data_IF_456412575444
#
_entry.id   IF_456412575444
#
_cell.length_a   1.000
_cell.length_b   1.000
_cell.length_c   1.000
_cell.angle_alpha   90.00
_cell.angle_beta   90.00
_cell.angle_gamma   90.00
#
_symmetry.space_group_name_H-M   'P 1'
#
loop_
_entity.id
_entity.type
_entity.pdbx_description
1 polymer ?
#
# COMPACT_ATOMS: atom_id res chain seq x y z
N UNK A 1 9.37 28.03 -6.98
CA UNK A 1 10.46 28.60 -6.10
C UNK A 1 11.43 28.42 -5.43
N UNK A 2 12.54 28.81 -5.76
CA UNK A 2 13.78 28.93 -5.47
C UNK A 2 14.06 29.80 -4.49
N UNK A 3 14.41 29.64 -3.12
CA UNK A 3 14.55 30.43 -1.88
C UNK A 3 16.31 30.40 -2.17
N UNK A 4 16.80 31.60 -1.83
CA UNK A 4 18.07 31.69 -1.30
C UNK A 4 18.54 30.95 0.03
N UNK A 5 20.03 30.99 0.34
CA UNK A 5 20.53 30.33 1.61
C UNK A 5 20.00 30.51 2.67
N UNK A 6 20.09 32.38 2.50
CA UNK A 6 19.91 33.26 3.77
C UNK A 6 18.37 33.59 4.12
N UNK A 7 17.26 33.13 3.37
CA UNK A 7 15.99 33.12 3.19
C UNK A 7 15.61 31.50 3.60
N UNK A 8 16.33 30.80 3.80
CA UNK A 8 16.50 29.58 4.23
C UNK A 8 16.38 29.20 5.83
N UNK A 9 18.18 30.20 6.12
CA UNK A 9 18.11 30.56 7.61
C UNK A 9 17.24 31.30 8.32
N UNK A 10 16.64 32.53 7.97
CA UNK A 10 15.79 32.98 7.76
C UNK A 10 14.36 32.38 8.66
N UNK A 11 14.55 31.24 7.67
CA UNK A 11 12.97 30.63 8.48
C UNK A 11 13.23 29.35 9.04
N UNK A 12 14.65 29.01 9.40
CA UNK A 12 14.88 28.10 10.26
C UNK A 12 15.14 28.87 11.46
N UNK A 13 15.90 29.81 11.85
CA UNK A 13 15.59 31.10 12.67
C UNK A 13 14.42 31.26 13.31
N UNK A 14 13.20 31.21 12.46
CA UNK A 14 11.70 31.90 13.15
C UNK A 14 11.21 30.21 13.31
N UNK A 15 11.81 29.14 13.55
CA UNK A 15 11.04 27.97 13.73
C UNK A 15 11.09 28.01 15.10
N UNK A 16 10.30 27.58 15.74
CA UNK A 16 10.05 27.67 17.17
C UNK A 16 10.72 26.20 17.91
N UNK A 17 11.78 26.11 18.87
CA UNK A 17 11.85 24.81 19.70
C UNK A 17 11.06 24.07 20.36
N UNK A 18 11.01 22.88 20.10
CA UNK A 18 10.24 21.69 20.96
C UNK A 18 10.66 20.63 20.67
N UNK A 19 10.17 20.04 21.41
CA UNK A 19 10.59 18.36 21.66
C UNK A 19 9.52 17.64 20.95
N UNK A 20 9.80 16.47 20.01
CA UNK A 20 9.52 15.34 19.52
C UNK A 20 8.83 14.43 20.44
N UNK A 21 7.56 13.95 20.32
CA UNK A 21 7.00 13.05 20.63
C UNK A 21 8.52 11.46 20.79
N UNK A 22 8.30 10.76 22.00
CA UNK A 22 9.71 9.85 21.79
C UNK A 22 8.93 8.51 21.11
N UNK A 23 8.91 7.85 20.26
CA UNK A 23 8.89 6.75 20.08
C UNK A 23 9.72 5.54 20.65
N UNK A 24 9.42 4.17 20.43
CA UNK A 24 9.67 3.13 20.89
C UNK A 24 9.45 1.87 19.85
N UNK A 25 10.40 1.21 20.02
CA UNK A 25 10.15 -0.09 18.77
C UNK A 25 9.13 -0.96 19.80
N UNK A 26 8.18 -1.34 19.30
CA UNK A 26 7.29 -2.02 20.28
C UNK A 26 8.22 -3.74 19.88
N UNK A 27 8.08 -4.58 20.68
CA UNK A 27 9.02 -6.40 20.51
C UNK A 27 7.70 -7.23 20.70
N UNK A 28 6.62 -6.43 21.49
CA UNK A 28 5.28 -7.67 22.14
C UNK A 28 4.15 -6.37 21.88
N UNK A 29 3.24 -7.27 21.04
CA UNK A 29 1.75 -6.49 21.07
C UNK A 29 1.50 -6.05 22.62
N UNK A 30 1.04 -4.90 22.67
CA UNK A 30 0.25 -4.47 23.88
C UNK A 30 -1.03 -3.63 23.42
N UNK A 31 -2.13 -4.14 24.41
CA UNK A 31 -3.13 -2.72 24.61
C UNK A 31 -2.76 -1.22 24.64
N UNK A 32 -3.94 -0.79 23.31
CA UNK A 32 -3.51 0.63 23.21
C UNK A 32 -5.19 1.40 22.98
N UNK A 33 -5.57 2.47 23.11
CA UNK A 33 -6.69 3.14 22.94
C UNK A 33 -6.48 3.30 21.36
N UNK A 34 -5.42 3.42 20.82
CA UNK A 34 -5.67 3.57 19.22
C UNK A 34 -4.31 3.37 18.63
N UNK A 35 -4.56 2.57 17.52
CA UNK A 35 -3.58 2.10 16.12
C UNK A 35 -3.98 2.87 15.16
N UNK A 36 -2.75 3.19 14.41
CA UNK A 36 -2.69 4.20 13.37
C UNK A 36 -1.42 3.55 12.88
N UNK A 37 -1.59 3.97 11.48
CA UNK A 37 -1.10 3.65 10.53
C UNK A 37 0.23 4.82 9.92
N UNK A 38 1.39 4.01 9.57
CA UNK A 38 2.84 5.06 9.34
C UNK A 38 3.12 4.29 7.48
N UNK A 39 2.96 4.98 7.23
CA UNK A 39 3.15 4.90 5.64
C UNK A 39 4.52 4.95 5.76
N UNK A 40 5.53 4.54 4.87
CA UNK A 40 6.97 4.41 4.18
C UNK A 40 7.51 5.35 3.54
N UNK A 41 7.73 6.61 4.47
CA UNK A 41 8.42 7.54 3.74
C UNK A 41 9.47 8.55 4.68
N UNK A 42 9.75 9.76 4.21
CA UNK A 42 10.56 10.42 5.01
C UNK A 42 9.83 11.64 5.86
N UNK A 43 10.13 11.96 6.68
CA UNK A 43 9.74 12.43 8.06
C UNK A 43 10.07 14.05 7.91
N UNK A 44 9.00 14.73 8.08
CA UNK A 44 8.48 16.36 8.03
C UNK A 44 8.18 16.55 9.00
N UNK A 45 8.37 18.13 9.78
CA UNK A 45 7.35 19.06 9.65
C UNK A 45 6.73 19.79 8.26
N UNK A 46 5.57 19.87 8.15
CA UNK A 46 4.68 20.93 7.23
C UNK A 46 4.39 22.47 8.39
N UNK A 47 4.91 23.48 7.69
CA UNK A 47 4.71 24.37 8.54
C UNK A 47 4.09 25.88 8.07
N UNK A 48 2.59 26.04 8.28
CA UNK A 48 2.12 26.72 7.43
C UNK A 48 2.28 28.62 8.03
N UNK A 49 2.89 29.35 7.66
CA UNK A 49 3.28 30.56 8.07
C UNK A 49 3.38 31.64 6.80
N UNK A 50 3.17 32.90 7.61
CA UNK A 50 3.17 34.56 6.57
C UNK A 50 4.61 34.75 6.39
N UNK A 51 5.43 34.28 4.98
CA UNK A 51 6.51 34.36 4.75
C UNK A 51 6.54 35.61 3.44
N UNK A 52 7.15 37.11 4.28
CA UNK A 52 7.13 38.30 3.51
C UNK A 52 5.37 38.76 3.09
N UNK A 53 4.88 38.31 3.90
CA UNK A 53 3.33 39.15 3.83
C UNK A 53 2.72 37.43 2.60
N UNK A 54 2.97 36.73 2.17
CA UNK A 54 2.50 35.45 1.75
C UNK A 54 2.06 34.44 1.99
N UNK A 55 0.93 34.05 2.23
CA UNK A 55 1.31 32.49 3.29
C UNK A 55 1.67 31.50 2.31
N UNK A 56 2.15 30.46 3.63
CA UNK A 56 3.31 29.87 2.84
C UNK A 56 3.05 28.27 3.31
N UNK A 57 3.35 27.03 2.77
CA UNK A 57 3.39 25.96 3.47
C UNK A 57 4.67 25.09 3.08
N UNK A 58 5.82 25.50 4.13
CA UNK A 58 7.04 24.87 4.17
C UNK A 58 6.93 23.57 4.60
N UNK A 59 7.77 22.51 3.70
CA UNK A 59 8.19 21.20 4.51
C UNK A 59 9.81 20.89 4.52
N UNK A 60 9.96 21.13 6.10
CA UNK A 60 10.87 20.72 7.04
C UNK A 60 11.53 19.77 6.86
N UNK A 61 12.37 18.78 6.27
CA UNK A 61 12.71 17.51 6.71
C UNK A 61 13.42 17.35 7.43
N UNK A 62 13.20 16.39 8.31
CA UNK A 62 13.91 15.86 9.22
C UNK A 62 15.11 14.80 9.50
N UNK A 63 16.29 14.97 9.50
CA UNK A 63 17.11 13.69 9.67
C UNK A 63 17.00 12.82 10.84
N UNK A 64 16.34 12.03 10.83
CA UNK A 64 16.63 10.79 11.88
C UNK A 64 17.52 10.45 12.60
N UNK A 65 19.05 10.64 11.86
CA UNK A 65 20.36 10.13 12.98
C UNK A 65 20.61 11.17 13.97
N UNK A 66 20.65 12.90 13.29
CA UNK A 66 21.04 13.87 14.15
C UNK A 66 19.78 14.73 14.13
N UNK A 67 18.58 14.39 14.28
CA UNK A 67 17.23 15.04 14.63
C UNK A 67 17.56 16.66 14.52
N UNK A 68 18.17 16.81 13.08
CA UNK A 68 18.54 18.33 12.52
C UNK A 68 16.94 18.42 11.46
N UNK A 69 17.05 19.87 10.97
CA UNK A 69 16.47 19.76 9.68
C UNK A 69 17.49 20.13 8.79
N UNK A 70 17.49 18.67 8.06
CA UNK A 70 18.63 18.46 6.35
C UNK A 70 18.17 19.76 5.16
N UNK A 71 16.63 19.92 5.27
CA UNK A 71 16.29 20.72 3.45
C UNK A 71 14.89 21.39 4.10
N UNK A 72 14.80 21.96 3.17
CA UNK A 72 13.46 22.81 3.54
C UNK A 72 12.81 23.08 2.26
N UNK A 73 11.22 22.71 1.45
CA UNK A 73 10.79 22.69 0.10
C UNK A 73 9.48 23.27 0.90
N UNK A 74 8.98 23.80 -0.85
CA UNK A 74 7.56 24.34 -0.83
C UNK A 74 6.85 24.09 -1.78
N UNK A 75 5.89 23.44 -1.48
CA UNK A 75 4.49 23.12 -2.25
C UNK A 75 3.35 23.31 -2.08
N UNK A 76 2.84 23.83 -3.44
CA UNK A 76 1.39 24.08 -3.35
C UNK A 76 0.63 23.23 -2.49
N UNK A 77 -0.20 23.67 -1.75
CA UNK A 77 -1.23 23.24 -0.62
C UNK A 77 -2.30 24.65 -1.15
N UNK A 78 -3.59 23.88 -1.34
CA UNK A 78 -4.76 24.78 -0.56
C UNK A 78 -5.00 24.82 0.66
N UNK A 79 -5.09 25.94 1.17
CA UNK A 79 -5.08 26.24 2.36
C UNK A 79 -5.67 27.34 2.91
N UNK A 80 -6.59 27.74 4.61
CA UNK A 80 -6.85 29.17 4.62
C UNK A 80 -5.85 29.82 5.21
N UNK A 81 -5.61 31.20 5.08
CA UNK A 81 -4.51 31.82 5.64
C UNK A 81 -4.17 31.99 7.16
N UNK A 82 -5.43 31.54 7.52
CA UNK A 82 -5.85 31.51 9.20
C UNK A 82 -5.19 30.81 9.87
N UNK A 83 -4.37 29.64 9.07
CA UNK A 83 -2.92 28.50 9.52
C UNK A 83 -1.99 29.44 9.72
N UNK A 84 -1.65 30.67 9.03
CA UNK A 84 -0.50 30.90 9.17
C UNK A 84 -0.45 32.22 10.44
N UNK A 85 -1.76 32.77 11.46
CA UNK A 85 -1.54 33.06 12.33
C UNK A 85 -0.09 32.92 13.10
N UNK A 86 0.43 34.70 13.73
CA UNK A 86 0.78 34.33 14.73
C UNK A 86 2.34 33.96 14.51
N UNK A 87 2.94 32.23 15.23
CA UNK A 87 4.45 31.49 14.73
C UNK A 87 3.41 30.67 13.64
N UNK A 88 2.28 30.60 13.32
CA UNK A 88 1.31 29.68 12.34
C UNK A 88 1.13 28.19 12.84
N UNK A 89 1.06 27.46 11.71
CA UNK A 89 0.55 26.11 12.12
C UNK A 89 1.64 24.91 12.08
N UNK A 90 2.05 24.03 13.30
CA UNK A 90 3.26 23.07 12.51
C UNK A 90 2.68 21.89 12.88
N UNK A 91 2.23 21.13 11.44
CA UNK A 91 2.08 19.87 11.31
C UNK A 91 3.45 18.45 11.39
N UNK A 92 3.18 17.72 11.96
CA UNK A 92 4.52 16.42 12.07
C UNK A 92 3.57 15.38 10.78
N UNK A 93 4.60 15.03 10.66
CA UNK A 93 4.08 13.98 9.15
C UNK A 93 4.99 12.84 8.27
N UNK A 94 4.75 12.03 7.68
CA UNK A 94 4.93 11.23 6.43
C UNK A 94 5.01 11.79 5.27
N UNK A 95 5.93 12.04 4.13
CA UNK A 95 5.72 12.43 3.11
C UNK A 95 6.10 11.36 2.47
N UNK A 96 5.18 10.75 1.54
CA UNK A 96 5.53 9.70 0.43
C UNK A 96 4.95 9.86 -0.94
N UNK A 97 4.59 8.36 -1.52
CA UNK A 97 4.04 8.91 -2.95
C UNK A 97 3.54 7.72 -3.09
N UNK A 98 1.86 8.34 -3.71
CA UNK A 98 1.24 7.06 -3.95
C UNK A 98 0.98 7.66 -5.75
N UNK A 99 1.01 6.28 -6.44
CA UNK A 99 0.74 6.52 -8.08
C UNK A 99 2.08 7.96 -8.17
N UNK A 100 3.01 7.98 -8.24
CA UNK A 100 3.60 9.08 -8.28
C UNK A 100 3.17 10.36 -7.67
N UNK A 101 1.63 10.44 -7.04
CA UNK A 101 1.66 11.79 -6.07
C UNK A 101 2.39 11.94 -5.31
N UNK A 102 2.35 12.53 -4.74
CA UNK A 102 3.04 13.00 -2.81
C UNK A 102 1.93 13.26 -2.34
N UNK A 103 2.00 12.94 -0.95
CA UNK A 103 1.25 12.64 -0.26
C UNK A 103 1.77 13.30 1.25
N UNK A 104 1.19 13.44 1.82
CA UNK A 104 1.29 13.97 3.39
C UNK A 104 0.32 13.52 4.72
N UNK A 105 1.32 12.23 5.21
CA UNK A 105 0.34 11.82 6.70
C UNK A 105 0.46 12.43 7.35
N UNK A 106 -0.47 13.45 8.01
CA UNK A 106 -0.28 14.15 9.11
C UNK A 106 -0.47 13.20 10.68
N UNK A 107 0.91 12.80 11.45
CA UNK A 107 0.25 12.33 12.29
C UNK A 107 0.62 13.11 13.57
N UNK A 108 0.89 13.90 13.62
CA UNK A 108 0.87 14.62 15.45
C UNK A 108 1.00 16.41 14.47
N UNK A 109 -0.01 17.22 15.64
CA UNK A 109 0.28 18.49 15.48
C UNK A 109 1.07 19.31 16.83
N UNK A 110 2.25 20.61 16.57
CA UNK A 110 2.97 20.83 17.23
C UNK A 110 2.52 22.34 17.89
N UNK A 111 1.91 22.97 16.74
CA UNK A 111 1.22 24.32 17.16
C UNK A 111 0.39 24.22 16.12
N UNK A 112 -0.96 25.22 16.73
CA UNK A 112 -1.84 25.54 15.77
C UNK A 112 -2.14 27.31 16.02
N UNK A 113 -2.01 28.14 14.99
CA UNK A 113 -2.05 29.59 14.74
C UNK A 113 -1.53 30.03 15.74
N UNK A 114 -0.19 29.55 16.15
CA UNK A 114 0.66 29.93 17.41
C UNK A 114 0.65 29.29 18.50
N UNK A 115 -0.32 28.62 18.90
CA UNK A 115 -0.57 28.13 20.20
C UNK A 115 -0.31 26.97 20.45
N UNK A 116 0.91 26.72 21.28
CA UNK A 116 1.31 25.44 21.29
C UNK A 116 0.85 24.55 21.91
N UNK A 117 0.76 22.53 21.81
CA UNK A 117 0.19 21.85 21.87
C UNK A 117 0.97 20.86 22.48
N UNK A 118 2.25 20.97 22.15
CA UNK A 118 3.07 20.02 22.89
C UNK A 118 2.98 19.12 24.41
N UNK A 119 2.13 19.75 25.05
CA UNK A 119 2.03 19.48 26.55
C UNK A 119 0.67 18.87 26.24
N UNK A 120 -0.36 19.07 25.46
CA UNK A 120 -1.31 18.73 25.56
C UNK A 120 -1.75 16.87 24.68
N UNK A 121 -2.75 16.01 25.79
CA UNK A 121 -2.84 14.96 24.97
C UNK A 121 -3.27 14.67 23.51
N UNK A 122 -3.12 13.19 23.13
CA UNK A 122 -3.58 12.69 22.07
C UNK A 122 -4.85 12.78 21.15
N UNK A 123 -6.08 13.14 22.62
CA UNK A 123 -7.74 13.17 22.16
C UNK A 123 -7.44 14.45 21.53
N UNK A 124 -7.18 15.70 22.34
CA UNK A 124 -7.25 16.89 21.63
C UNK A 124 -6.51 17.20 20.17
N UNK A 125 -5.65 16.33 20.43
CA UNK A 125 -4.28 16.86 18.87
C UNK A 125 -5.21 16.13 17.87
N UNK A 126 -5.67 15.23 18.31
CA UNK A 126 -6.19 14.19 17.18
C UNK A 126 -7.40 15.25 17.11
N UNK A 127 -8.38 15.89 17.84
CA UNK A 127 -9.65 16.41 17.58
C UNK A 127 -9.21 17.76 16.62
N UNK A 128 -8.04 18.93 17.20
CA UNK A 128 -7.63 19.52 16.52
C UNK A 128 -7.12 19.67 14.52
N UNK A 129 -6.21 17.95 14.52
CA UNK A 129 -5.89 17.87 13.14
C UNK A 129 -7.33 17.82 12.43
N UNK A 130 -8.29 16.71 12.78
CA UNK A 130 -9.07 16.72 12.08
C UNK A 130 -10.63 17.86 11.60
N UNK A 131 -10.36 19.04 12.81
CA UNK A 131 -10.76 20.04 12.23
C UNK A 131 -10.29 20.75 11.21
N UNK A 132 -8.91 21.01 11.32
CA UNK A 132 -7.93 21.71 9.92
C UNK A 132 -8.17 21.06 8.80
N UNK A 133 -8.08 19.89 8.82
CA UNK A 133 -8.22 18.73 7.67
C UNK A 133 -9.94 18.91 7.02
N UNK A 134 -10.42 19.20 8.08
CA UNK A 134 -12.28 19.48 7.50
C UNK A 134 -13.03 20.67 7.44
N UNK A 135 -11.86 21.61 7.49
CA UNK A 135 -12.25 23.32 7.52
C UNK A 135 -11.04 24.00 6.65
N UNK A 136 -9.97 24.14 7.22
CA UNK A 136 -8.95 24.72 6.34
C UNK A 136 -7.74 24.19 5.84
N UNK A 137 -7.60 23.17 5.39
CA UNK A 137 -6.63 22.48 4.08
C UNK A 137 -7.78 21.47 3.11
N UNK A 138 -7.75 22.05 1.71
CA UNK A 138 -8.65 21.02 0.64
C UNK A 138 -7.80 20.01 0.06
N UNK A 139 -7.90 19.26 0.17
CA UNK A 139 -7.45 17.37 -0.46
C UNK A 139 -7.36 17.69 -1.97
N UNK A 140 -6.89 18.49 -2.92
CA UNK A 140 -7.08 19.08 -3.97
C UNK A 140 -5.65 18.87 -4.74
N UNK A 141 -5.74 17.91 -5.96
CA UNK A 141 -4.19 17.73 -6.17
C UNK A 141 -4.05 18.34 -7.54
N UNK A 142 -3.88 19.35 -7.68
CA UNK A 142 -3.83 20.91 -9.51
C UNK A 142 -2.51 20.54 -10.27
N UNK A 143 -1.45 20.08 -10.07
CA UNK A 143 -0.15 19.90 -10.78
C UNK A 143 0.67 18.64 -9.96
N UNK A 144 2.10 18.57 -10.92
CA UNK A 144 3.44 18.18 -10.08
C UNK A 144 4.29 18.34 -9.17
N UNK A 145 3.89 19.70 -8.28
CA UNK A 145 4.31 20.40 -7.29
C UNK A 145 3.17 20.68 -6.12
N UNK A 146 2.09 20.26 -6.74
CA UNK A 146 1.20 20.05 -5.38
C UNK A 146 1.19 19.12 -4.87
N UNK A 147 0.99 18.69 -3.19
CA UNK A 147 0.81 17.59 -2.32
C UNK A 147 -0.84 17.60 -1.45
N UNK A 148 -1.02 16.64 -1.49
CA UNK A 148 -2.01 15.91 -1.04
C UNK A 148 -2.20 15.83 0.11
N UNK A 149 -2.46 16.57 1.36
CA UNK A 149 -3.00 16.33 2.80
C UNK A 149 -3.29 15.10 3.37
N UNK A 150 -3.56 14.39 4.17
CA UNK A 150 -4.02 12.62 4.65
C UNK A 150 -3.68 12.54 5.76
N UNK A 151 -4.88 11.89 6.30
CA UNK A 151 -4.84 11.22 7.55
C UNK A 151 -4.61 9.87 7.75
N UNK A 152 -3.70 9.06 8.50
CA UNK A 152 -3.48 7.94 9.00
C UNK A 152 -5.23 7.53 9.31
N UNK A 153 -4.80 6.26 8.31
CA UNK A 153 -5.21 5.07 9.21
C UNK A 153 -5.34 4.71 10.67
N UNK A 154 -6.73 5.17 11.11
CA UNK A 154 -6.94 5.05 12.63
C UNK A 154 -7.91 3.96 13.61
N UNK A 155 -7.45 2.64 14.36
CA UNK A 155 -8.81 2.17 14.80
C UNK A 155 -8.56 2.21 16.34
N UNK A 156 -9.83 1.88 16.55
CA UNK A 156 -9.52 1.49 18.13
C UNK A 156 -9.12 -0.36 18.21
N UNK A 157 -9.39 -1.16 17.43
CA UNK A 157 -9.04 -2.42 17.24
C UNK A 157 -8.33 -2.61 15.99
N UNK A 158 -7.03 -3.31 16.56
CA UNK A 158 -6.27 -3.69 15.63
C UNK A 158 -6.73 -4.41 14.71
N UNK A 159 -7.39 -5.58 14.77
CA UNK A 159 -7.75 -6.73 13.75
C UNK A 159 -8.43 -5.32 12.68
N UNK A 160 -9.44 -4.58 12.86
CA UNK A 160 -9.77 -4.05 11.63
C UNK A 160 -9.19 -3.28 10.88
N UNK A 161 -8.07 -2.63 11.70
CA UNK A 161 -6.81 -1.86 10.62
C UNK A 161 -5.82 -2.46 10.26
N UNK A 162 -5.70 -3.77 10.38
CA UNK A 162 -4.93 -4.83 10.08
C UNK A 162 -5.76 -5.26 8.16
N UNK A 163 -6.97 -5.23 8.70
CA UNK A 163 -7.74 -5.58 7.87
C UNK A 163 -8.01 -4.75 6.61
N UNK A 164 -8.47 -3.15 6.93
CA UNK A 164 -8.37 -2.56 6.06
C UNK A 164 -6.73 -2.13 5.30
N UNK A 165 -5.69 -2.24 6.49
CA UNK A 165 -3.44 -2.09 5.59
C UNK A 165 -3.93 -3.24 4.15
N UNK A 166 -4.71 -3.94 3.93
CA UNK A 166 -4.31 -4.93 3.16
C UNK A 166 -4.32 -4.39 1.46
N UNK A 167 -5.97 -3.47 1.57
CA UNK A 167 -6.26 -2.92 0.70
C UNK A 167 -5.48 -1.84 0.19
N UNK A 168 -4.78 -1.02 0.92
CA UNK A 168 -3.76 0.02 0.23
C UNK A 168 -3.10 0.13 -0.37
N UNK A 169 -3.15 1.36 -1.36
CA UNK A 169 -2.09 1.67 -2.63
C UNK A 169 -0.26 1.95 -2.28
N UNK A 170 -0.60 1.94 -1.30
CA UNK A 170 1.12 2.33 -0.34
C UNK A 170 1.40 1.19 0.33
N UNK A 171 2.68 1.46 0.64
CA UNK A 171 3.40 0.47 2.10
C UNK A 171 3.17 1.31 3.45
N UNK A 172 3.08 0.43 3.82
CA UNK A 172 3.08 0.95 5.55
C UNK A 172 4.27 0.13 6.40
N UNK A 173 4.79 1.60 6.65
CA UNK A 173 6.28 1.32 7.40
C UNK A 173 5.85 0.24 8.64
N UNK A 174 5.12 1.03 10.04
CA UNK A 174 4.84 0.54 11.28
C UNK A 174 2.93 0.66 11.61
N UNK A 175 2.35 -0.16 12.42
CA UNK A 175 1.54 0.08 13.01
C UNK A 175 1.68 1.05 14.15
N UNK A 176 1.58 2.42 14.53
CA UNK A 176 1.63 3.18 15.91
C UNK A 176 1.00 3.12 16.85
N UNK A 177 0.90 2.78 18.05
CA UNK A 177 0.08 2.34 19.03
C UNK A 177 0.54 3.63 19.54
N UNK A 178 -1.02 4.36 20.30
CA UNK A 178 -0.57 5.30 21.34
C UNK A 178 -1.96 5.38 22.33
N UNK A 179 -1.79 5.96 23.54
CA UNK A 179 -2.71 6.11 24.21
C UNK A 179 -3.29 7.08 23.92
N UNK A 180 -4.74 7.94 24.40
CA UNK A 180 -5.72 9.09 24.09
C UNK A 180 -5.10 10.13 24.83
N UNK A 181 -5.23 9.58 26.08
CA UNK A 181 -4.80 10.46 27.32
C UNK A 181 -3.69 10.57 28.70
N UNK A 182 -3.30 10.06 27.91
CA UNK A 182 -1.52 9.36 28.94
C UNK A 182 -0.71 9.59 27.95
N UNK A 183 0.62 10.61 28.00
CA UNK A 183 1.79 10.79 27.50
C UNK A 183 3.03 10.15 27.76
N UNK A 184 2.65 8.98 27.27
CA UNK A 184 3.30 7.84 27.17
C UNK A 184 3.94 7.68 25.64
N UNK A 185 5.44 7.73 25.10
CA UNK A 185 5.92 7.16 24.34
C UNK A 185 5.25 6.19 23.31
N UNK A 186 5.47 7.01 22.08
CA UNK A 186 4.33 6.00 21.27
C UNK A 186 5.01 4.70 20.60
N UNK A 187 4.73 3.52 20.51
CA UNK A 187 4.95 2.15 20.47
C UNK A 187 4.65 1.97 19.02
N UNK A 188 5.94 1.81 18.12
CA UNK A 188 5.82 1.15 16.95
C UNK A 188 5.96 -0.11 16.51
N UNK A 189 5.07 -0.88 16.04
CA UNK A 189 5.11 -1.98 15.04
C UNK A 189 5.38 -2.24 14.06
N UNK A 190 6.68 -2.85 13.09
CA UNK A 190 6.98 -2.70 12.33
C UNK A 190 6.70 -4.25 11.52
N UNK A 191 5.51 -3.69 10.14
CA UNK A 191 4.79 -4.69 9.73
C UNK A 191 5.62 -5.02 7.99
N UNK A 192 5.29 -6.28 7.79
CA UNK A 192 5.94 -6.67 6.66
C UNK A 192 4.69 -6.95 6.34
N UNK A 193 4.30 -6.41 5.24
CA UNK A 193 2.15 -6.44 4.75
C UNK A 193 2.98 -7.14 3.44
N UNK A 194 2.98 -8.83 3.35
CA UNK A 194 2.60 -9.48 2.17
C UNK A 194 0.97 -9.03 1.17
N UNK A 195 1.58 -8.28 0.38
CA UNK A 195 0.21 -7.64 -0.41
C UNK A 195 -0.02 -8.75 -1.42
N UNK A 196 -0.93 -9.62 -1.32
CA UNK A 196 -1.67 -10.77 -2.44
C UNK A 196 -1.85 -10.06 -3.62
N UNK A 197 -1.13 -10.56 -4.69
CA UNK A 197 -1.64 -9.46 -6.00
C UNK A 197 -2.08 -10.42 -6.48
N UNK A 198 -3.61 -10.01 -6.79
CA UNK A 198 -4.66 -10.99 -8.11
C UNK A 198 -4.62 -10.60 -9.33
N UNK A 199 -4.54 -11.37 -10.36
CA UNK A 199 -4.62 -10.88 -11.98
C UNK A 199 -5.67 -11.56 -12.34
N UNK A 200 -6.62 -11.17 -13.46
CA UNK A 200 -7.45 -12.44 -14.34
C UNK A 200 -6.81 -12.46 -15.50
N UNK A 201 -6.49 -14.01 -15.81
CA UNK A 201 -5.55 -14.77 -17.07
C UNK A 201 -6.92 -15.74 -17.61
N UNK A 202 -6.99 -15.74 -19.14
CA UNK A 202 -7.62 -16.70 -20.01
C UNK A 202 -6.37 -17.77 -19.81
N UNK A 203 -6.80 -18.77 -18.84
CA UNK A 203 -5.64 -20.13 -18.71
C UNK A 203 -6.31 -21.06 -20.10
N UNK A 204 -5.39 -22.06 -20.63
CA UNK A 204 -5.50 -22.83 -21.46
C UNK A 204 -4.75 -24.01 -20.82
N UNK A 205 -4.87 -25.21 -21.03
CA UNK A 205 -4.39 -26.40 -20.82
C UNK A 205 -3.18 -26.78 -21.80
N UNK A 206 -2.27 -27.53 -21.70
CA UNK A 206 -1.01 -27.88 -22.70
C UNK A 206 -1.13 -29.60 -22.78
N UNK A 207 -0.82 -30.41 -23.17
CA UNK A 207 -0.69 -31.76 -23.73
C UNK A 207 0.36 -32.29 -22.42
N UNK A 208 1.07 -31.70 -21.62
CA UNK A 208 1.74 -31.96 -20.41
C UNK A 208 0.93 -31.50 -19.38
N UNK A 209 0.72 -32.64 -17.96
CA UNK A 209 0.32 -32.52 -16.90
C UNK A 209 0.49 -31.34 -16.42
N UNK A 210 0.04 -30.74 -15.44
CA UNK A 210 0.09 -29.84 -14.56
C UNK A 210 0.62 -28.30 -15.25
N UNK A 211 0.97 -28.28 -16.67
CA UNK A 211 1.43 -27.09 -17.24
C UNK A 211 0.12 -26.50 -18.08
N UNK A 212 -0.05 -25.41 -17.44
CA UNK A 212 -0.99 -24.56 -17.99
C UNK A 212 -1.09 -22.92 -18.77
N UNK A 213 -1.20 -22.88 -19.64
CA UNK A 213 -0.69 -21.48 -20.51
C UNK A 213 -1.60 -20.62 -19.89
N UNK A 214 -1.02 -19.17 -19.24
CA UNK A 214 -1.85 -18.17 -19.16
C UNK A 214 -1.35 -17.11 -20.09
N UNK A 215 -2.69 -16.33 -20.42
CA UNK A 215 -2.82 -15.28 -21.58
C UNK A 215 -3.49 -14.22 -21.01
N UNK A 216 -3.00 -13.06 -21.63
CA UNK A 216 -3.19 -11.45 -21.15
C UNK A 216 -3.86 -10.82 -22.53
N UNK A 217 -4.47 -9.69 -21.92
CA UNK A 217 -5.18 -8.75 -23.02
C UNK A 217 -3.94 -8.31 -24.07
N UNK A 218 -3.94 -7.77 -24.89
CA UNK A 218 -2.53 -7.08 -25.66
C UNK A 218 -3.23 -6.37 -26.50
N UNK A 219 -3.60 -5.13 -26.62
CA UNK A 219 -4.39 -4.61 -27.85
C UNK A 219 -5.54 -5.03 -28.75
N UNK A 220 -6.17 -6.14 -28.08
CA UNK A 220 -7.33 -6.82 -28.08
C UNK A 220 -7.45 -8.06 -28.50
N UNK A 221 -5.88 -8.41 -28.30
CA UNK A 221 -6.35 -10.15 -29.00
C UNK A 221 -4.98 -10.93 -27.35
N UNK A 222 -5.54 -11.51 -27.09
CA UNK A 222 -4.85 -12.21 -26.31
C UNK A 222 -3.40 -12.85 -26.44
N UNK A 223 -2.72 -12.63 -25.54
CA UNK A 223 -1.47 -12.82 -25.99
C UNK A 223 -0.59 -14.00 -25.03
N UNK A 224 0.04 -14.88 -24.84
CA UNK A 224 0.31 -15.98 -24.15
C UNK A 224 1.70 -15.15 -23.18
N UNK A 225 1.30 -15.16 -22.01
CA UNK A 225 2.27 -13.88 -20.98
C UNK A 225 3.30 -15.17 -20.53
N UNK A 226 2.87 -15.99 -19.34
CA UNK A 226 3.72 -17.22 -19.26
C UNK A 226 2.67 -18.94 -18.77
N UNK A 227 3.51 -19.95 -18.16
CA UNK A 227 2.84 -20.72 -17.54
C UNK A 227 2.45 -20.78 -16.28
N UNK A 228 1.14 -21.29 -15.93
CA UNK A 228 0.71 -21.33 -14.59
C UNK A 228 1.69 -21.90 -13.31
N UNK A 229 1.45 -21.42 -12.30
CA UNK A 229 2.64 -22.18 -11.37
C UNK A 229 1.69 -22.97 -10.30
N UNK A 230 1.71 -24.34 -10.43
CA UNK A 230 0.71 -25.46 -9.40
C UNK A 230 2.29 -25.90 -8.61
N UNK A 231 1.77 -25.32 -7.29
CA UNK A 231 3.07 -25.76 -6.15
C UNK A 231 2.19 -26.50 -5.18
N UNK A 232 1.25 -27.22 -5.30
CA UNK A 232 0.47 -28.04 -4.72
C UNK A 232 -0.34 -29.20 -5.50
N UNK A 233 -0.53 -30.25 -4.39
CA UNK A 233 -1.72 -31.40 -5.34
C UNK A 233 -2.91 -30.48 -5.29
N UNK A 234 -3.42 -30.29 -4.32
CA UNK A 234 -4.95 -29.56 -4.52
C UNK A 234 -4.75 -28.39 -5.62
N UNK A 235 -3.87 -28.27 -5.75
CA UNK A 235 -4.06 -27.34 -7.44
C UNK A 235 -4.12 -28.14 -8.22
N UNK A 236 -3.54 -28.63 -8.52
CA UNK A 236 -3.29 -30.14 -9.39
C UNK A 236 -4.61 -30.63 -9.79
N UNK A 237 -5.14 -31.01 -8.55
CA UNK A 237 -6.63 -31.92 -8.92
C UNK A 237 -7.67 -30.79 -9.01
N UNK A 238 -8.13 -29.54 -8.65
CA UNK A 238 -8.66 -28.32 -9.13
C UNK A 238 -8.19 -28.25 -10.99
N UNK A 239 -6.99 -27.87 -11.13
CA UNK A 239 -7.05 -27.79 -12.57
C UNK A 239 -7.20 -28.66 -13.25
N UNK A 240 -7.16 -30.35 -13.37
CA UNK A 240 -7.26 -31.32 -13.66
C UNK A 240 -8.58 -31.48 -14.09
N UNK A 241 -9.80 -31.32 -12.77
CA UNK A 241 -10.89 -31.53 -12.75
C UNK A 241 -11.45 -30.41 -14.12
N UNK A 242 -10.74 -29.49 -14.19
CA UNK A 242 -11.25 -28.40 -15.29
C UNK A 242 -10.97 -28.45 -16.58
N UNK A 243 -9.75 -28.98 -16.95
CA UNK A 243 -9.73 -29.28 -18.28
C UNK A 243 -8.79 -30.66 -18.97
N UNK A 244 -8.90 -31.85 -17.74
CA UNK A 244 -8.61 -32.80 -18.11
C UNK A 244 -9.58 -33.81 -17.38
N UNK A 245 -9.47 -35.68 -17.70
CA UNK A 245 -10.03 -36.56 -17.51
C UNK A 245 -8.79 -37.66 -16.71
N UNK A 246 -8.73 -37.47 -15.61
CA UNK A 246 -7.55 -38.34 -14.74
C UNK A 246 -8.27 -39.18 -13.70
N UNK A 247 -8.43 -40.43 -13.97
CA UNK A 247 -8.84 -41.46 -13.11
C UNK A 247 -8.37 -41.35 -11.25
N UNK A 248 -7.19 -41.31 -11.65
CA UNK A 248 -6.37 -41.26 -10.26
C UNK A 248 -6.55 -40.30 -9.19
N UNK A 249 -6.87 -38.73 -9.54
CA UNK A 249 -7.45 -38.34 -9.22
C UNK A 249 -8.59 -37.97 -8.32
N UNK A 250 -9.72 -39.62 -8.60
CA UNK A 250 -10.80 -39.72 -8.06
C UNK A 250 -10.69 -41.01 -7.07
N UNK A 251 -9.66 -41.67 -7.41
CA UNK A 251 -8.76 -42.96 -6.91
C UNK A 251 -7.34 -43.10 -7.29
N UNK A 252 -6.66 -43.38 -6.53
CA UNK A 252 -5.71 -43.69 -6.89
C UNK A 252 -5.35 -45.18 -7.24
N UNK A 253 -6.21 -46.12 -6.57
CA UNK A 253 -6.58 -47.85 -7.09
C UNK A 253 -6.43 -47.73 -8.81
N UNK A 254 -7.11 -46.83 -9.30
CA UNK A 254 -7.14 -46.66 -10.35
C UNK A 254 -6.08 -46.75 -11.85
N UNK A 255 -5.24 -46.80 -10.75
CA UNK A 255 -3.74 -47.30 -11.78
C UNK A 255 -3.51 -48.84 -11.97
N UNK A 256 -4.10 -49.78 -11.16
CA UNK A 256 -3.91 -51.18 -11.43
C UNK A 256 -5.30 -51.87 -11.96
N UNK A 257 -5.96 -50.90 -12.62
CA UNK A 257 -7.16 -51.36 -13.81
C UNK A 257 -6.88 -51.36 -14.94
N UNK A 258 -7.61 -52.36 -15.54
CA UNK A 258 -7.27 -52.55 -16.64
C UNK A 258 -7.60 -51.47 -17.75
N UNK A 259 -7.23 -50.94 -18.47
CA UNK A 259 -7.84 -49.98 -19.67
C UNK A 259 -8.67 -50.04 -20.01
N UNK A 260 -10.12 -49.83 -20.76
CA UNK A 260 -11.37 -50.53 -21.01
C UNK A 260 -10.56 -50.30 -22.96
N UNK A 261 -11.76 -51.05 -24.05
CA UNK A 261 -11.06 -51.10 -25.28
C UNK A 261 -11.42 -50.09 -25.88
N UNK A 262 -12.20 -48.96 -25.59
CA UNK A 262 -11.53 -47.39 -26.15
C UNK A 262 -10.41 -46.88 -25.72
N UNK A 263 -10.32 -46.25 -24.80
CA UNK A 263 -9.23 -46.20 -23.98
C UNK A 263 -8.00 -46.54 -24.24
N UNK A 264 -7.86 -48.15 -25.25
CA UNK A 264 -6.44 -48.58 -25.50
C UNK A 264 -6.63 -48.38 -26.71
N UNK A 265 -7.70 -48.22 -27.56
CA UNK A 265 -7.85 -48.12 -29.13
C UNK A 265 -7.30 -46.57 -29.05
N UNK A 266 -7.48 -45.49 -28.64
CA UNK A 266 -7.45 -43.75 -28.40
C UNK A 266 -5.37 -44.11 -28.14
N UNK A 267 -5.18 -43.58 -29.34
CA UNK A 267 -3.77 -43.11 -29.55
C UNK A 267 -3.06 -41.76 -29.55
N UNK A 268 -4.62 -40.92 -29.32
CA UNK A 268 -3.88 -39.41 -29.58
C UNK A 268 -3.22 -38.71 -28.02
N UNK A 269 -2.46 -38.18 -28.36
CA UNK A 269 -1.29 -37.42 -26.92
C UNK A 269 -2.27 -35.99 -25.93
N UNK A 270 -3.21 -36.13 -26.46
CA UNK A 270 -4.51 -35.28 -25.80
C UNK A 270 -5.83 -36.16 -25.21
N UNK A 271 -5.81 -37.75 -25.65
CA UNK A 271 -7.46 -38.24 -25.11
C UNK A 271 -7.62 -37.68 -23.72
N UNK A 272 -6.54 -37.20 -22.70
CA UNK A 272 -6.77 -37.03 -21.49
C UNK A 272 -7.49 -35.65 -21.12
N UNK A 273 -6.96 -34.63 -22.28
CA UNK A 273 -7.07 -33.44 -22.08
C UNK A 273 -8.22 -32.65 -23.26
N UNK A 274 -8.95 -31.57 -22.72
CA UNK A 274 -9.45 -30.60 -23.66
C UNK A 274 -8.80 -29.45 -23.74
N UNK A 275 -8.25 -29.57 -25.02
CA UNK A 275 -7.16 -28.22 -25.42
C UNK A 275 -7.53 -27.13 -26.18
N UNK A 276 -9.53 -27.34 -26.44
CA UNK A 276 -10.47 -25.96 -26.93
C UNK A 276 -10.61 -25.20 -25.23
N UNK A 277 -11.31 -26.24 -24.06
CA UNK A 277 -11.23 -25.47 -23.03
C UNK A 277 -10.30 -24.36 -22.80
N UNK A 278 -10.95 -23.36 -21.79
CA UNK A 278 -10.48 -22.16 -21.29
C UNK A 278 -11.18 -21.63 -20.92
N UNK A 279 -10.69 -21.37 -19.36
CA UNK A 279 -11.14 -20.37 -18.23
C UNK A 279 -10.43 -18.70 -18.19
N UNK A 280 -11.27 -18.05 -17.89
CA UNK A 280 -10.94 -16.56 -17.37
C UNK A 280 -10.95 -17.18 -15.36
N UNK A 281 -9.27 -16.99 -14.87
CA UNK A 281 -9.16 -17.56 -13.44
C UNK A 281 -8.43 -16.39 -12.95
N UNK A 282 -8.83 -16.44 -11.87
CA UNK A 282 -7.93 -15.25 -10.55
C UNK A 282 -6.97 -16.20 -10.47
N UNK A 283 -5.33 -15.51 -10.36
CA UNK A 283 -4.17 -15.60 -10.16
C UNK A 283 -3.84 -14.83 -9.53
N UNK A 284 -3.20 -15.86 -8.25
CA UNK A 284 -2.63 -14.71 -7.22
C UNK A 284 -0.96 -15.22 -7.46
N UNK A 285 -0.45 -13.55 -7.42
CA UNK A 285 1.35 -13.95 -7.55
C UNK A 285 2.10 -14.38 -6.73
N UNK A 286 2.83 -15.41 -6.94
CA UNK A 286 3.79 -15.41 -5.68
C UNK A 286 5.08 -14.78 -5.85
N UNK A 287 5.21 -13.81 -5.32
CA UNK A 287 6.74 -13.10 -5.27
C UNK A 287 7.91 -13.83 -4.88
N UNK A 288 7.84 -15.33 -4.25
CA UNK A 288 9.11 -15.93 -4.25
C UNK A 288 9.41 -16.66 -5.50
N UNK A 289 8.68 -16.93 -6.13
CA UNK A 289 8.86 -17.68 -7.36
C UNK A 289 8.88 -17.20 -9.00
N UNK A 290 8.26 -15.90 -8.66
CA UNK A 290 7.63 -14.86 -9.68
C UNK A 290 6.77 -15.14 -10.54
N UNK A 291 6.04 -16.41 -9.91
CA UNK A 291 4.93 -17.10 -11.02
C UNK A 291 3.47 -16.72 -10.76
N UNK A 292 2.96 -17.18 -11.66
CA UNK A 292 1.19 -16.85 -10.67
C UNK A 292 0.73 -18.39 -11.01
N UNK A 293 -0.23 -18.69 -9.62
CA UNK A 293 -0.58 -19.64 -9.19
C UNK A 293 -2.49 -19.38 -9.71
N UNK A 294 -3.17 -20.19 -10.25
CA UNK A 294 -4.65 -19.82 -10.38
C UNK A 294 -5.50 -20.78 -9.02
N UNK A 295 -6.16 -19.55 -8.85
CA UNK A 295 -7.06 -19.93 -7.73
C UNK A 295 -8.45 -20.22 -7.86
N UNK A 296 -9.11 -19.51 -8.77
CA UNK A 296 -10.52 -19.71 -9.03
C UNK A 296 -10.85 -19.08 -10.19
N UNK A 297 -12.18 -20.11 -10.84
CA UNK A 297 -12.59 -19.77 -12.26
C UNK A 297 -13.42 -18.55 -11.83
N UNK A 298 -13.69 -17.17 -12.62
CA UNK A 298 -14.33 -16.26 -12.74
C UNK A 298 -14.94 -15.65 -13.95
N UNK A 299 -16.11 -15.05 -13.42
CA UNK A 299 -16.70 -14.27 -15.37
C UNK A 299 -16.62 -13.03 -15.31
N UNK A 300 -15.06 -12.22 -15.22
CA UNK A 300 -14.34 -11.36 -15.19
C UNK A 300 -13.78 -11.03 -16.67
N UNK A 301 -13.70 -9.62 -16.86
CA UNK A 301 -12.24 -9.56 -17.60
C UNK A 301 -11.03 -9.80 -17.58
N UNK A 302 -10.12 -10.81 -18.67
CA UNK A 302 -8.87 -10.87 -18.79
C UNK A 302 -7.99 -9.57 -18.43
N UNK A 303 -6.89 -9.35 -17.50
CA UNK A 303 -6.09 -8.27 -17.10
C UNK A 303 -5.27 -7.90 -18.77
N UNK A 304 -5.16 -6.49 -18.30
CA UNK A 304 -4.11 -6.35 -19.70
C UNK A 304 -3.08 -6.41 -19.70
N UNK A 305 -2.16 -6.37 -20.32
CA UNK A 305 -0.59 -6.74 -20.56
C UNK A 305 0.04 -5.75 -19.32
N UNK A 306 -0.35 -4.59 -19.83
CA UNK A 306 0.64 -3.33 -18.69
C UNK A 306 0.26 -3.68 -17.70
N UNK A 307 -0.73 -3.61 -16.93
CA UNK A 307 -1.19 -4.17 -15.73
C UNK A 307 -0.67 -4.81 -14.77
N UNK A 308 -0.27 -5.93 -15.76
CA UNK A 308 0.91 -7.38 -15.33
C UNK A 308 2.46 -6.81 -14.97
N UNK A 309 2.93 -6.42 -16.36
CA UNK A 309 4.29 -5.81 -16.32
C UNK A 309 4.58 -4.46 -15.27
N UNK A 310 3.63 -4.32 -14.72
CA UNK A 310 4.19 -3.15 -13.39
C UNK A 310 4.60 -3.97 -12.20
N UNK A 311 4.34 -4.95 -12.11
CA UNK A 311 4.36 -5.74 -10.84
C UNK A 311 5.93 -6.83 -11.03
N UNK A 312 6.32 -6.86 -12.35
CA UNK A 312 7.88 -7.48 -12.34
C UNK A 312 9.16 -6.56 -11.91
N UNK A 313 8.69 -4.78 -11.95
CA UNK A 313 9.60 -4.17 -12.34
C UNK A 313 10.02 -3.62 -10.72
N UNK A 314 9.36 -3.68 -9.38
CA UNK A 314 10.05 -3.78 -7.94
C UNK A 314 10.23 -4.93 -7.38
#
# INVERSE_FOLDING_TARGET
>A
MRFTDHQLDQILEDFPNFELSYEKKLHKKVQSDIYLTIPKGKKYFAWFKLFKNTPMCFFLEINRRNKCIENIFHYQVPFDRILCSNTGTILYGTLFYVNKKRCFNIENIYYLRGNNLTFCNNSIRIKEIHNIMKSNIKQTYYNSNSILFGLPLIDTNYYNLMNKINNLYYDVFCIQYRLLYKNKPYLNELIKINKQVYKYFLVKPTIINDIYDLYVLNEKKYEKFSIAFIPDYKSSVMMNSLFRNIKENINLDALEESDDEEEFENVSLDKFVDLDKKYVMKCLYLQKYKSWQPIEVVQQNVSQKREILFYKKK
#
